data_IF_978945611198
#
_entry.id   IF_978945611198
#
_cell.length_a   1.000
_cell.length_b   1.000
_cell.length_c   1.000
_cell.angle_alpha   90.00
_cell.angle_beta   90.00
_cell.angle_gamma   90.00
#
_symmetry.space_group_name_H-M   'P 1'
#
loop_
_entity.id
_entity.type
_entity.pdbx_description
1 polymer ?
#
# COMPACT_ATOMS: atom_id res chain seq x y z
N UNK A 1 -25.87 -18.95 0.89
CA UNK A 1 -24.91 -19.23 -0.42
C UNK A 1 -25.34 -18.13 -0.71
N UNK A 2 -26.30 -17.55 -0.64
CA UNK A 2 -26.58 -15.79 -1.37
C UNK A 2 -25.92 -14.36 -0.68
N UNK A 3 -26.13 -14.75 0.50
CA UNK A 3 -25.53 -14.07 1.99
C UNK A 3 -23.64 -14.30 1.07
N UNK A 4 -23.06 -15.28 1.18
CA UNK A 4 -21.72 -16.18 0.58
C UNK A 4 -21.44 -15.56 -0.48
N UNK A 5 -22.31 -15.32 -1.30
CA UNK A 5 -22.02 -14.21 -2.90
C UNK A 5 -21.77 -13.54 -2.93
N UNK A 6 -22.84 -12.69 -1.47
CA UNK A 6 -22.89 -11.07 -1.33
C UNK A 6 -21.54 -10.37 -0.87
N UNK A 7 -20.92 -11.41 -0.05
CA UNK A 7 -19.99 -11.13 0.56
C UNK A 7 -18.58 -11.06 -0.10
N UNK A 8 -18.49 -11.40 -1.39
CA UNK A 8 -17.67 -11.49 -2.25
C UNK A 8 -17.95 -10.38 -2.89
N UNK A 9 -18.65 -9.69 -3.10
CA UNK A 9 -19.33 -8.61 -4.39
C UNK A 9 -18.63 -7.33 -4.00
N UNK A 10 -17.56 -7.16 -3.34
CA UNK A 10 -16.79 -5.83 -2.82
C UNK A 10 -15.25 -6.27 -2.59
N UNK A 11 -14.91 -7.54 -2.57
CA UNK A 11 -13.46 -7.78 -2.17
C UNK A 11 -12.66 -7.72 -3.16
N UNK A 12 -12.83 -7.49 -4.10
CA UNK A 12 -11.59 -6.72 -5.10
C UNK A 12 -11.34 -5.62 -5.28
N UNK A 13 -13.01 -4.91 -5.53
CA UNK A 13 -13.05 -3.23 -5.48
C UNK A 13 -12.15 -2.81 -3.72
N UNK A 14 -12.39 -3.69 -2.83
CA UNK A 14 -11.97 -3.25 -1.48
C UNK A 14 -10.51 -3.28 -1.70
N UNK A 15 -9.82 -4.47 -2.27
CA UNK A 15 -8.35 -4.23 -2.50
C UNK A 15 -8.11 -3.51 -3.51
N UNK A 16 -8.45 -2.91 -4.71
CA UNK A 16 -8.35 -1.91 -4.92
C UNK A 16 -8.16 -0.72 -4.22
N UNK A 17 -9.40 -0.24 -4.12
CA UNK A 17 -9.32 0.67 -3.32
C UNK A 17 -8.10 1.16 -2.28
N UNK A 18 -7.30 0.04 -1.50
CA UNK A 18 -6.21 -0.13 -0.95
C UNK A 18 -5.11 0.22 -1.43
N UNK A 19 -5.28 -0.52 -2.93
CA UNK A 19 -4.17 0.18 -3.85
C UNK A 19 -3.96 1.64 -4.59
N UNK A 20 -4.90 1.83 -4.19
CA UNK A 20 -4.98 3.52 -4.35
C UNK A 20 -4.60 4.23 -3.62
N UNK A 21 -5.03 4.21 -2.73
CA UNK A 21 -4.68 4.24 -1.05
C UNK A 21 -3.47 4.42 -0.74
N UNK A 22 -2.62 3.45 -1.23
CA UNK A 22 -0.71 3.31 -1.50
C UNK A 22 -0.48 4.34 -2.29
N UNK A 23 -0.49 4.40 -3.67
CA UNK A 23 -0.34 5.04 -4.98
C UNK A 23 -0.50 6.34 -4.35
N UNK A 24 -1.78 6.85 -3.56
CA UNK A 24 -1.95 8.27 -3.74
C UNK A 24 -0.83 8.76 -2.07
N UNK A 25 -0.21 7.69 -1.49
CA UNK A 25 0.22 7.94 -0.43
C UNK A 25 2.07 8.31 -1.17
N UNK A 26 2.03 7.14 -2.06
CA UNK A 26 3.72 7.39 -3.10
C UNK A 26 3.29 8.94 -3.68
N UNK A 27 2.21 8.98 -4.30
CA UNK A 27 2.07 10.63 -5.29
C UNK A 27 2.88 11.55 -4.19
N UNK A 28 1.70 11.58 -3.02
CA UNK A 28 1.66 12.48 -2.35
C UNK A 28 3.28 12.82 -1.67
N UNK A 29 3.98 11.22 -1.05
CA UNK A 29 5.43 11.42 -1.06
C UNK A 29 6.22 12.10 -1.57
N UNK A 30 6.37 11.83 -3.14
CA UNK A 30 6.84 12.06 -3.83
C UNK A 30 6.86 13.40 -4.21
N UNK A 31 5.78 13.80 -4.38
CA UNK A 31 5.56 15.40 -4.51
C UNK A 31 5.61 16.37 -3.29
N UNK A 32 6.04 15.87 -2.18
CA UNK A 32 6.96 16.50 -0.99
C UNK A 32 8.15 16.52 -0.71
N UNK A 33 8.40 15.66 -1.49
CA UNK A 33 10.19 15.37 -1.52
C UNK A 33 10.53 16.32 -2.96
N UNK A 34 9.62 16.77 -3.95
CA UNK A 34 9.87 17.73 -5.22
C UNK A 34 10.11 19.25 -4.36
N UNK A 35 8.70 19.29 -3.43
CA UNK A 35 8.69 20.82 -2.46
C UNK A 35 9.97 20.98 -2.04
N UNK A 36 9.87 19.44 -0.94
CA UNK A 36 11.70 19.69 -0.45
C UNK A 36 12.90 20.24 -1.03
N UNK A 37 13.21 19.27 -2.25
CA UNK A 37 14.31 19.66 -3.17
C UNK A 37 13.89 21.07 -4.07
N UNK A 38 13.08 21.65 -4.31
CA UNK A 38 13.20 23.07 -4.31
C UNK A 38 13.25 23.64 -3.29
N UNK A 39 12.41 23.81 -1.99
CA UNK A 39 13.49 24.48 -0.77
C UNK A 39 14.61 24.57 -0.77
N UNK A 40 14.98 23.67 -0.55
CA UNK A 40 16.59 23.56 -0.61
C UNK A 40 17.44 23.92 -1.39
N UNK A 41 16.86 24.10 -3.07
CA UNK A 41 17.36 24.71 -4.02
C UNK A 41 17.80 26.17 -3.56
N UNK A 42 16.29 26.58 -2.90
CA UNK A 42 16.34 27.92 -3.16
C UNK A 42 17.59 28.79 -1.28
N UNK A 43 17.09 27.76 -0.69
CA UNK A 43 18.36 27.72 0.25
C UNK A 43 19.59 27.99 0.11
N UNK A 44 20.26 26.87 -0.90
CA UNK A 44 21.53 26.84 -1.30
C UNK A 44 21.87 28.16 -1.94
N UNK A 45 21.31 28.38 -3.20
CA UNK A 45 21.42 29.73 -3.31
C UNK A 45 21.40 30.62 -2.96
N UNK A 46 20.40 30.81 -1.92
CA UNK A 46 20.33 32.41 -1.27
C UNK A 46 21.63 32.56 -0.15
N UNK A 47 21.67 31.31 0.35
CA UNK A 47 23.09 31.11 1.39
C UNK A 47 24.35 31.62 0.43
N UNK A 48 24.69 31.03 -0.62
CA UNK A 48 26.10 31.17 -1.65
C UNK A 48 25.88 32.76 -1.69
N UNK A 49 25.17 33.28 -1.78
CA UNK A 49 24.56 34.74 -1.82
C UNK A 49 24.70 35.86 -1.25
N UNK A 50 24.56 35.03 0.38
CA UNK A 50 24.42 36.18 1.61
C UNK A 50 26.10 35.72 2.11
N UNK A 51 26.66 34.47 1.57
CA UNK A 51 28.25 34.50 1.99
C UNK A 51 29.04 35.39 2.01
N UNK A 52 28.85 35.62 0.16
CA UNK A 52 29.30 36.33 -0.93
C UNK A 52 29.14 38.03 -0.40
N UNK A 53 27.73 38.38 -0.27
CA UNK A 53 27.57 39.43 0.63
C UNK A 53 27.66 39.71 2.35
N UNK A 54 27.92 38.81 3.07
CA UNK A 54 27.98 38.73 4.17
C UNK A 54 28.63 40.34 4.75
N UNK A 55 29.61 40.68 4.71
CA UNK A 55 30.03 42.24 5.12
C UNK A 55 29.41 43.22 4.81
N UNK A 56 28.68 43.11 3.71
CA UNK A 56 27.28 43.97 3.61
C UNK A 56 26.09 44.29 3.93
N UNK A 57 26.10 43.40 4.03
CA UNK A 57 24.68 42.89 5.17
C UNK A 57 25.03 43.26 6.59
N UNK A 58 26.49 42.67 7.41
CA UNK A 58 26.58 43.39 8.82
C UNK A 58 26.53 45.15 8.81
N UNK A 59 27.07 45.46 8.19
CA UNK A 59 27.01 46.87 7.80
C UNK A 59 25.65 47.57 7.31
N UNK A 60 24.87 47.02 6.69
CA UNK A 60 23.70 47.21 6.66
C UNK A 60 22.82 47.44 8.09
N UNK A 61 22.65 46.11 8.70
CA UNK A 61 22.22 45.85 9.56
C UNK A 61 22.69 47.08 10.57
N UNK A 62 24.05 47.01 10.67
CA UNK A 62 24.74 48.04 12.10
C UNK A 62 24.23 49.16 11.86
N UNK A 63 23.81 49.71 10.27
CA UNK A 63 23.23 50.85 10.42
C UNK A 63 22.16 51.12 10.88
N UNK A 64 20.93 50.20 10.49
CA UNK A 64 19.76 50.54 10.95
C UNK A 64 19.34 50.01 12.40
N UNK A 65 20.55 50.54 13.17
CA UNK A 65 20.39 50.41 14.60
C UNK A 65 20.58 48.86 15.73
N UNK A 66 20.56 47.63 14.52
CA UNK A 66 19.95 46.31 15.14
C UNK A 66 21.65 45.93 15.52
N UNK A 67 21.74 46.49 16.88
CA UNK A 67 22.99 45.74 17.26
C UNK A 67 22.43 43.98 17.79
N UNK A 68 22.12 43.09 16.90
CA UNK A 68 21.77 41.62 16.97
C UNK A 68 22.84 41.08 16.44
N UNK A 69 23.88 40.53 17.54
CA UNK A 69 25.02 39.78 17.52
C UNK A 69 25.53 38.82 16.15
N UNK A 70 24.16 38.00 15.84
CA UNK A 70 24.14 36.62 15.39
C UNK A 70 23.59 36.50 13.87
N UNK A 71 23.95 37.98 12.83
CA UNK A 71 23.69 37.33 11.76
C UNK A 71 24.43 36.88 10.89
N UNK A 72 25.94 37.52 11.31
CA UNK A 72 26.88 36.65 10.84
C UNK A 72 27.33 35.14 11.45
N UNK A 73 27.01 34.66 12.61
CA UNK A 73 27.03 33.48 13.11
C UNK A 73 25.49 32.42 12.72
N UNK A 74 24.61 33.31 12.27
CA UNK A 74 23.24 32.26 11.96
C UNK A 74 24.18 31.83 10.07
N UNK A 75 24.23 32.92 9.54
CA UNK A 75 25.10 33.02 8.21
C UNK A 75 25.81 31.82 8.28
N UNK A 76 27.03 31.79 8.53
CA UNK A 76 27.72 30.98 9.49
C UNK A 76 27.55 29.70 9.27
N UNK A 77 26.83 29.20 10.45
CA UNK A 77 25.49 28.05 10.92
C UNK A 77 25.28 27.70 9.91
N UNK A 78 24.22 28.21 8.68
CA UNK A 78 23.79 27.42 7.42
C UNK A 78 24.96 27.78 6.49
N UNK A 79 25.81 27.97 6.40
CA UNK A 79 26.96 28.02 5.43
C UNK A 79 27.55 26.36 6.15
N UNK A 80 27.87 26.40 6.95
CA UNK A 80 28.67 25.25 7.51
C UNK A 80 27.57 24.08 7.38
N UNK A 81 26.30 24.31 7.26
CA UNK A 81 25.09 23.23 7.24
C UNK A 81 24.99 22.90 5.47
N UNK A 82 25.70 23.52 4.17
CA UNK A 82 25.79 23.56 3.15
C UNK A 82 26.30 22.03 2.70
N UNK A 83 27.34 21.22 3.29
CA UNK A 83 27.37 19.80 2.73
C UNK A 83 26.22 18.87 3.36
N UNK A 84 25.74 19.21 4.64
CA UNK A 84 24.44 18.65 4.75
C UNK A 84 23.01 18.66 4.07
N UNK A 85 22.88 20.11 3.61
CA UNK A 85 21.55 20.49 2.51
C UNK A 85 22.33 19.57 1.19
N UNK A 86 23.40 19.55 0.70
CA UNK A 86 23.75 18.92 -0.70
C UNK A 86 23.49 17.13 -0.44
N UNK A 87 23.88 16.93 0.73
CA UNK A 87 24.14 15.22 0.70
C UNK A 87 21.92 14.86 0.58
N UNK A 88 21.69 15.90 1.27
CA UNK A 88 19.78 15.44 1.81
C UNK A 88 19.50 15.49 0.23
N UNK A 89 19.64 16.51 -0.44
CA UNK A 89 19.00 16.81 -1.64
C UNK A 89 19.70 16.00 -2.69
N UNK A 90 20.87 15.19 -2.93
CA UNK A 90 21.13 14.30 -3.90
C UNK A 90 20.42 12.88 -3.15
N UNK A 91 20.44 12.57 -1.57
CA UNK A 91 19.53 11.46 -1.65
C UNK A 91 17.90 11.68 -1.58
N UNK A 92 17.34 12.77 -2.15
CA UNK A 92 15.97 13.31 -2.15
C UNK A 92 15.99 12.80 -4.08
N UNK A 93 16.68 13.31 -4.77
CA UNK A 93 16.93 12.60 -5.95
C UNK A 93 16.72 10.93 -5.71
N UNK A 94 17.56 10.32 -5.29
CA UNK A 94 17.50 9.06 -5.48
C UNK A 94 16.52 7.97 -4.82
N UNK A 95 15.50 9.06 -3.37
CA UNK A 95 14.30 8.81 -3.00
C UNK A 95 13.26 8.81 -3.67
N UNK A 96 12.73 9.67 -4.46
CA UNK A 96 12.18 10.06 -5.92
C UNK A 96 12.13 8.80 -6.84
N UNK A 97 13.24 8.67 -7.42
CA UNK A 97 13.35 7.92 -8.26
C UNK A 97 13.31 6.65 -7.89
N UNK A 98 13.51 6.07 -6.31
CA UNK A 98 13.52 4.77 -5.76
C UNK A 98 11.88 4.53 -6.07
N UNK A 99 11.31 5.27 -5.58
CA UNK A 99 9.25 5.49 -5.30
C UNK A 99 8.78 5.35 -6.79
N UNK A 100 9.35 6.34 -7.36
CA UNK A 100 8.74 6.15 -9.15
C UNK A 100 9.15 4.36 -9.57
N UNK A 101 10.49 4.31 -9.86
CA UNK A 101 10.71 3.01 -10.20
C UNK A 101 10.35 1.92 -9.85
N UNK A 102 10.32 1.99 -8.43
CA UNK A 102 9.94 0.65 -7.75
C UNK A 102 8.82 0.70 -7.09
N UNK A 103 7.99 1.78 -6.73
CA UNK A 103 6.35 1.88 -6.10
C UNK A 103 5.30 2.17 -7.18
N UNK A 104 5.62 3.34 -7.87
CA UNK A 104 4.35 3.40 -8.64
C UNK A 104 4.50 2.64 -10.10
N UNK A 105 5.64 2.38 -10.92
CA UNK A 105 5.87 1.71 -12.14
C UNK A 105 5.16 0.17 -11.54
N UNK A 106 5.34 -0.61 -9.95
CA UNK A 106 4.99 -1.71 -9.64
C UNK A 106 3.50 -2.32 -9.59
N UNK A 107 2.98 -0.67 -9.36
CA UNK A 107 1.04 0.01 -8.96
C UNK A 107 0.49 0.09 -10.25
N UNK A 108 0.99 0.37 -11.15
CA UNK A 108 0.82 0.65 -12.47
C UNK A 108 0.63 -0.56 -13.51
N UNK A 109 1.79 -1.08 -13.83
CA UNK A 109 1.89 -2.72 -13.88
C UNK A 109 1.04 -3.68 -13.37
N UNK A 110 1.01 -3.76 -11.83
CA UNK A 110 -0.29 -4.75 -11.47
C UNK A 110 -2.34 -4.01 -11.66
N UNK A 111 -2.18 -2.71 -11.93
CA UNK A 111 -3.28 -2.19 -11.94
C UNK A 111 -3.38 -2.57 -13.89
N UNK A 112 -2.65 -2.12 -14.88
CA UNK A 112 -2.25 -2.51 -16.06
C UNK A 112 -3.02 -4.00 -16.16
N UNK A 113 -2.29 -5.32 -15.63
CA UNK A 113 -2.44 -6.21 -15.91
C UNK A 113 -3.22 -7.22 -15.15
N UNK A 114 -3.67 -6.48 -14.04
CA UNK A 114 -4.54 -7.27 -13.15
C UNK A 114 -5.77 -6.85 -12.91
N UNK A 115 -6.23 -5.53 -12.96
CA UNK A 115 -7.04 -5.26 -12.05
C UNK A 115 -8.31 -5.27 -13.30
N UNK A 116 -8.47 -5.02 -14.67
CA UNK A 116 -9.88 -4.97 -15.49
C UNK A 116 -9.81 -6.60 -15.11
N UNK A 117 -8.76 -8.03 -15.80
CA UNK A 117 -9.47 -9.20 -15.84
C UNK A 117 -9.90 -9.64 -14.22
N UNK A 118 -9.64 -8.88 -13.10
CA UNK A 118 -9.68 -9.23 -11.63
C UNK A 118 -11.24 -8.23 -11.10
N UNK A 119 -11.83 -7.47 -11.81
CA UNK A 119 -12.93 -6.74 -12.07
C UNK A 119 -13.60 -7.10 -12.94
N UNK A 120 -13.47 -8.05 -14.17
CA UNK A 120 -14.63 -8.74 -15.04
C UNK A 120 -14.73 -9.88 -14.22
N UNK A 121 -14.01 -10.46 -13.35
CA UNK A 121 -14.43 -11.75 -12.76
C UNK A 121 -15.33 -11.49 -11.67
N UNK A 122 -15.38 -10.09 -11.17
CA UNK A 122 -15.85 -9.57 -9.72
C UNK A 122 -17.72 -9.33 -10.34
N UNK A 123 -17.56 -8.62 -11.51
CA UNK A 123 -18.69 -8.11 -12.66
C UNK A 123 -19.41 -8.89 -13.23
N UNK A 124 -19.06 -10.31 -13.40
CA UNK A 124 -19.74 -11.00 -15.17
C UNK A 124 -19.47 -12.25 -14.97
N UNK A 125 -18.39 -13.32 -14.09
CA UNK A 125 -18.03 -14.32 -14.56
C UNK A 125 -18.79 -15.60 -13.04
N UNK A 126 -18.16 -15.36 -11.77
CA UNK A 126 -18.03 -16.18 -10.92
C UNK A 126 -19.33 -16.52 -10.18
N UNK A 127 -20.26 -15.89 -10.60
CA UNK A 127 -21.55 -16.09 -9.85
C UNK A 127 -22.70 -17.44 -10.53
N UNK A 128 -22.35 -16.98 -12.11
CA UNK A 128 -23.11 -17.73 -12.89
C UNK A 128 -22.88 -19.37 -12.90
N UNK A 129 -21.11 -19.88 -13.42
CA UNK A 129 -20.80 -20.54 -13.48
C UNK A 129 -20.87 -21.37 -12.02
N UNK A 130 -20.94 -21.45 -10.82
CA UNK A 130 -20.99 -21.87 -9.51
C UNK A 130 -22.53 -21.99 -9.32
N UNK A 131 -23.55 -21.15 -9.66
CA UNK A 131 -24.81 -21.52 -9.58
C UNK A 131 -25.53 -22.38 -10.20
N UNK A 132 -25.29 -21.92 -11.41
CA UNK A 132 -25.52 -23.29 -12.94
C UNK A 132 -25.19 -24.59 -11.99
N UNK A 133 -24.02 -24.91 -11.74
CA UNK A 133 -23.77 -26.45 -11.18
C UNK A 133 -24.38 -26.94 -9.98
N UNK A 134 -24.71 -26.03 -9.49
CA UNK A 134 -25.38 -25.85 -7.80
C UNK A 134 -26.79 -26.47 -8.46
N UNK A 135 -27.34 -25.40 -9.35
CA UNK A 135 -28.51 -25.80 -9.62
C UNK A 135 -29.26 -26.83 -10.34
N UNK A 136 -28.53 -27.40 -11.32
CA UNK A 136 -27.96 -28.26 -12.23
C UNK A 136 -28.24 -29.40 -11.14
N UNK A 137 -27.47 -29.43 -10.08
CA UNK A 137 -26.88 -30.70 -8.64
C UNK A 137 -28.75 -30.96 -8.27
N UNK A 138 -28.91 -29.60 -8.09
CA UNK A 138 -30.95 -29.97 -7.23
C UNK A 138 -31.52 -30.38 -8.02
N UNK A 139 -31.63 -30.28 -9.11
CA UNK A 139 -32.50 -30.31 -10.25
C UNK A 139 -32.20 -32.57 -10.24
N UNK A 140 -31.04 -32.74 -10.17
CA UNK A 140 -30.50 -33.61 -11.22
C UNK A 140 -30.88 -35.08 -9.64
N UNK A 141 -30.90 -34.21 -8.48
CA UNK A 141 -30.94 -34.76 -7.15
C UNK A 141 -32.48 -35.21 -7.03
N UNK A 142 -33.57 -34.28 -6.91
CA UNK A 142 -34.78 -34.13 -7.00
C UNK A 142 -35.48 -35.12 -8.11
N UNK A 143 -34.44 -34.56 -9.52
CA UNK A 143 -34.92 -36.09 -10.74
C UNK A 143 -34.76 -37.35 -10.41
N UNK A 144 -33.57 -37.58 -9.52
CA UNK A 144 -32.78 -39.07 -9.36
C UNK A 144 -34.15 -39.69 -8.15
N UNK A 145 -34.55 -38.73 -7.54
CA UNK A 145 -35.58 -39.23 -6.19
C UNK A 145 -36.98 -39.70 -6.71
N UNK A 146 -37.55 -38.22 -7.68
CA UNK A 146 -38.68 -38.74 -8.07
C UNK A 146 -39.05 -40.19 -9.34
N UNK A 147 -37.89 -39.99 -10.24
CA UNK A 147 -37.28 -41.24 -10.95
C UNK A 147 -37.55 -42.68 -10.12
N UNK A 148 -36.45 -42.61 -9.10
CA UNK A 148 -36.34 -43.74 -8.38
C UNK A 148 -37.25 -43.98 -7.55
N UNK A 149 -38.39 -43.52 -7.11
CA UNK A 149 -39.65 -43.77 -6.49
C UNK A 149 -40.66 -44.30 -6.86
N UNK A 150 -41.07 -43.87 -8.25
CA UNK A 150 -42.15 -44.45 -9.10
C UNK A 150 -41.46 -45.70 -10.12
N UNK A 151 -39.81 -45.89 -10.94
CA UNK A 151 -39.37 -46.60 -11.35
C UNK A 151 -40.08 -47.01 -12.67
N UNK A 152 -40.96 -46.33 -13.29
CA UNK A 152 -41.80 -46.74 -14.59
C UNK A 152 -40.72 -46.86 -15.40
N UNK A 153 -39.65 -45.94 -15.58
CA UNK A 153 -38.82 -46.05 -16.53
C UNK A 153 -37.45 -45.97 -16.19
N UNK A 154 -36.65 -47.04 -15.75
CA UNK A 154 -35.45 -47.78 -15.42
C UNK A 154 -34.57 -46.77 -16.25
N UNK A 155 -34.10 -46.90 -17.57
CA UNK A 155 -33.42 -46.32 -18.69
C UNK A 155 -33.31 -44.41 -18.38
N UNK A 156 -34.12 -44.19 -18.18
CA UNK A 156 -34.75 -42.43 -17.51
C UNK A 156 -34.08 -42.35 -15.73
N UNK A 157 -34.31 -43.20 -15.01
CA UNK A 157 -33.78 -43.23 -13.83
C UNK A 157 -32.56 -43.40 -13.02
N UNK A 158 -31.76 -44.50 -14.45
CA UNK A 158 -30.22 -44.77 -14.40
C UNK A 158 -29.88 -43.45 -15.01
N UNK A 159 -30.15 -42.81 -15.97
CA UNK A 159 -29.41 -41.73 -16.49
C UNK A 159 -28.94 -40.81 -15.78
N UNK A 160 -30.44 -40.39 -15.23
CA UNK A 160 -30.58 -39.32 -13.67
C UNK A 160 -29.28 -39.66 -12.83
N UNK A 161 -29.53 -40.71 -12.34
CA UNK A 161 -28.63 -40.84 -11.20
C UNK A 161 -27.08 -41.03 -11.42
N UNK A 162 -26.56 -41.49 -12.95
CA UNK A 162 -25.45 -41.10 -13.16
C UNK A 162 -25.23 -39.71 -13.48
N UNK A 163 -25.76 -38.67 -13.84
CA UNK A 163 -25.71 -37.56 -14.15
C UNK A 163 -25.51 -36.68 -12.50
N UNK A 164 -26.12 -37.39 -11.62
CA UNK A 164 -26.20 -36.84 -10.50
C UNK A 164 -24.88 -37.24 -9.97
N UNK A 165 -24.28 -38.83 -10.32
CA UNK A 165 -23.06 -38.90 -9.69
C UNK A 165 -21.59 -38.01 -10.49
N UNK A 166 -21.93 -37.95 -11.49
CA UNK A 166 -21.07 -36.75 -12.09
C UNK A 166 -21.43 -35.46 -12.00
N UNK A 167 -22.07 -34.99 -11.28
CA UNK A 167 -22.63 -33.24 -10.41
C UNK A 167 -21.32 -33.62 -9.08
N UNK A 168 -22.00 -34.62 -8.44
CA UNK A 168 -21.62 -34.81 -6.96
C UNK A 168 -20.19 -35.15 -7.18
N UNK A 169 -19.28 -35.38 -8.18
CA UNK A 169 -18.29 -35.91 -8.60
C UNK A 169 -17.29 -34.73 -8.38
N UNK A 170 -17.81 -33.64 -9.92
CA UNK A 170 -17.56 -32.43 -9.81
C UNK A 170 -17.32 -31.46 -8.63
N UNK A 171 -18.53 -31.92 -7.54
CA UNK A 171 -18.65 -30.95 -6.63
C UNK A 171 -17.36 -31.49 -5.60
N UNK A 172 -17.03 -32.45 -5.65
CA UNK A 172 -15.97 -33.25 -4.58
C UNK A 172 -14.87 -32.43 -4.85
N UNK A 173 -14.85 -32.81 -6.62
CA UNK A 173 -13.33 -32.47 -7.28
C UNK A 173 -13.24 -30.93 -6.47
N UNK A 174 -14.26 -30.02 -6.76
CA UNK A 174 -14.53 -28.84 -6.85
C UNK A 174 -14.14 -28.29 -5.09
N UNK A 175 -15.03 -28.49 -4.55
CA UNK A 175 -14.92 -28.63 -2.95
C UNK A 175 -13.63 -29.05 -2.25
N UNK A 176 -13.37 -30.38 -2.33
CA UNK A 176 -12.52 -30.99 -1.85
C UNK A 176 -10.60 -30.51 -2.25
N UNK A 177 -10.55 -30.26 -3.58
CA UNK A 177 -9.64 -30.42 -4.00
C UNK A 177 -9.09 -29.05 -3.98
N UNK A 178 -10.15 -27.44 -5.07
CA UNK A 178 -10.00 -26.47 -5.43
C UNK A 178 -9.87 -25.59 -4.07
N UNK A 179 -11.37 -25.79 -3.43
CA UNK A 179 -11.54 -24.71 -2.14
C UNK A 179 -10.66 -25.29 -1.02
N UNK A 180 -10.61 -26.34 -0.96
CA UNK A 180 -10.07 -26.90 0.36
C UNK A 180 -8.37 -25.95 0.53
N UNK A 181 -8.02 -25.99 -0.95
CA UNK A 181 -6.54 -25.34 -1.16
C UNK A 181 -6.80 -24.08 -1.12
N UNK A 182 -7.67 -23.21 -1.79
CA UNK A 182 -7.94 -22.03 -1.01
C UNK A 182 -7.93 -21.72 0.33
N UNK A 183 -8.97 -22.24 1.21
CA UNK A 183 -8.88 -22.18 2.44
C UNK A 183 -8.07 -22.28 3.22
N UNK A 184 -7.02 -23.41 2.95
CA UNK A 184 -5.70 -23.81 3.66
C UNK A 184 -4.95 -22.71 3.18
N UNK A 185 -4.69 -21.87 2.25
CA UNK A 185 -3.78 -21.08 1.96
C UNK A 185 -4.19 -19.37 2.12
N UNK A 186 -5.41 -19.01 2.45
CA UNK A 186 -5.81 -18.06 3.09
C UNK A 186 -5.80 -18.09 4.06
N UNK A 187 -5.89 -19.15 5.05
CA UNK A 187 -5.33 -19.13 6.51
C UNK A 187 -3.94 -19.25 6.55
N UNK A 188 -2.95 -19.35 5.71
CA UNK A 188 -1.21 -19.74 5.67
C UNK A 188 -1.30 -18.04 5.39
N UNK A 189 -1.87 -17.43 4.88
CA UNK A 189 -1.62 -16.03 4.02
C UNK A 189 -1.88 -14.92 4.72
N UNK A 190 -3.08 -15.36 6.05
CA UNK A 190 -3.31 -14.31 7.27
C UNK A 190 -1.79 -14.66 8.28
N UNK A 191 -1.74 -15.80 8.35
CA UNK A 191 -0.82 -15.95 9.54
C UNK A 191 0.93 -15.15 9.21
N UNK A 192 0.87 -15.63 7.69
CA UNK A 192 2.31 -15.19 7.11
C UNK A 192 2.44 -14.64 5.93
N UNK A 193 1.49 -13.76 5.94
CA UNK A 193 2.32 -12.36 4.98
C UNK A 193 3.40 -11.37 5.05
N UNK A 194 3.49 -11.43 6.21
CA UNK A 194 4.92 -10.19 6.40
C UNK A 194 5.75 -11.45 6.42
N UNK A 195 6.07 -12.43 6.85
CA UNK A 195 6.92 -13.23 6.31
C UNK A 195 6.96 -13.83 4.78
N UNK A 196 6.20 -14.05 3.93
CA UNK A 196 5.92 -13.63 2.25
C UNK A 196 6.23 -12.48 2.03
N UNK A 197 6.07 -11.23 2.15
CA UNK A 197 5.88 -9.97 1.79
C UNK A 197 7.57 -9.97 1.38
N UNK A 198 8.21 -10.15 2.48
CA UNK A 198 10.20 -10.31 3.04
C UNK A 198 10.76 -11.10 2.19
N UNK A 199 10.08 -12.51 2.02
CA UNK A 199 11.12 -13.36 1.32
C UNK A 199 10.88 -13.63 0.00
N UNK A 200 9.25 -12.68 -0.70
CA UNK A 200 8.97 -12.29 -1.62
C UNK A 200 9.95 -11.48 -2.29
N UNK A 201 10.04 -10.18 -1.37
CA UNK A 201 11.32 -9.34 -2.30
C UNK A 201 12.39 -9.87 -2.27
N UNK A 202 13.01 -10.24 -1.18
CA UNK A 202 14.52 -11.29 -1.04
C UNK A 202 14.73 -12.28 -2.19
N UNK A 203 13.44 -12.65 -2.82
CA UNK A 203 13.64 -13.56 -3.79
C UNK A 203 13.72 -13.35 -5.44
N UNK A 204 12.94 -12.17 -5.39
CA UNK A 204 12.30 -11.48 -6.83
C UNK A 204 12.94 -10.12 -6.90
N UNK A 205 13.75 -9.30 -5.44
CA UNK A 205 14.17 -8.22 -6.72
C UNK A 205 15.65 -8.74 -6.71
N UNK A 206 15.96 -8.44 -8.07
CA UNK A 206 17.67 -8.89 -8.33
C UNK A 206 18.32 -7.97 -7.80
N UNK A 207 18.31 -6.37 -8.25
CA UNK A 207 18.76 -5.15 -7.40
C UNK A 207 19.18 -5.13 -6.21
N UNK A 208 20.65 -5.31 -5.40
CA UNK A 208 21.54 -5.21 -4.77
C UNK A 208 20.68 -4.05 -3.91
N UNK A 209 21.01 -2.95 -4.24
CA UNK A 209 20.58 -1.76 -3.65
C UNK A 209 18.81 -1.36 -4.04
N UNK A 210 18.13 -2.04 -4.37
CA UNK A 210 16.79 -2.00 -4.41
C UNK A 210 16.32 -3.06 -3.71
N UNK A 211 16.76 -4.18 -2.89
CA UNK A 211 16.46 -5.62 -2.34
C UNK A 211 17.17 -4.89 -0.72
N UNK A 212 17.91 -3.97 -0.91
CA UNK A 212 18.39 -3.74 0.67
C UNK A 212 17.33 -2.35 0.95
N UNK A 213 16.69 -1.62 -0.04
CA UNK A 213 15.77 -0.89 0.20
C UNK A 213 14.32 -1.34 0.66
N UNK A 214 14.31 -1.89 -0.13
CA UNK A 214 12.79 -2.03 0.30
C UNK A 214 12.56 -3.70 1.55
N UNK A 215 13.98 -4.44 1.58
CA UNK A 215 13.69 -4.87 2.82
C UNK A 215 14.05 -4.24 3.99
N UNK A 216 14.29 -3.01 4.31
CA UNK A 216 14.76 -2.09 5.01
C UNK A 216 13.53 -1.08 5.35
N UNK A 217 12.78 -0.77 4.30
CA UNK A 217 11.19 -0.37 4.33
C UNK A 217 10.55 -1.51 4.83
N UNK A 218 10.18 -2.82 4.70
CA UNK A 218 9.24 -3.98 5.30
C UNK A 218 9.59 -4.18 6.12
N UNK A 219 10.76 -4.34 6.91
CA UNK A 219 11.07 -4.29 8.38
C UNK A 219 10.58 -3.01 9.47
N UNK A 220 11.07 -1.96 8.85
CA UNK A 220 10.05 -0.66 9.01
C UNK A 220 8.85 -0.84 9.65
N UNK A 221 8.01 -1.04 8.72
CA UNK A 221 6.90 -1.15 8.48
C UNK A 221 6.30 -2.71 9.35
N UNK A 222 6.88 -3.44 9.28
CA UNK A 222 6.52 -4.45 10.63
C UNK A 222 7.14 -4.85 11.46
N UNK A 223 7.55 -3.31 12.24
CA UNK A 223 7.92 -3.79 13.37
C UNK A 223 9.16 -4.36 13.94
N UNK A 224 9.70 -5.19 12.58
CA UNK A 224 11.19 -5.79 12.63
C UNK A 224 12.12 -5.63 12.87
N UNK A 225 12.09 -3.59 12.79
CA UNK A 225 13.35 -2.87 13.32
C UNK A 225 13.21 -2.33 14.37
N UNK A 226 14.06 -1.88 15.15
CA UNK A 226 14.38 -1.13 16.66
C UNK A 226 14.06 0.53 16.22
N UNK A 227 13.58 1.03 15.41
CA UNK A 227 13.53 2.28 14.75
C UNK A 227 12.03 3.03 15.57
N UNK A 228 12.43 3.85 16.36
CA UNK A 228 11.33 4.16 17.29
C UNK A 228 10.69 5.79 16.18
N UNK A 229 9.28 5.66 16.03
CA UNK A 229 9.00 6.26 15.06
C UNK A 229 9.00 8.30 15.79
N UNK A 230 9.55 7.94 17.26
CA UNK A 230 9.18 9.45 17.44
C UNK A 230 10.74 10.46 17.88
N UNK A 231 11.71 9.80 16.74
CA UNK A 231 12.67 10.69 16.33
C UNK A 231 12.29 10.99 14.63
N UNK A 232 12.33 12.98 14.66
CA UNK A 232 12.21 13.01 13.37
C UNK A 232 12.65 12.96 11.90
N UNK A 233 12.15 12.46 10.82
CA UNK A 233 13.00 11.97 10.16
C UNK A 233 13.51 10.15 9.98
N UNK A 234 13.34 9.64 11.30
CA UNK A 234 13.69 8.30 11.11
C UNK A 234 13.14 7.62 10.37
N UNK A 235 11.64 7.48 9.94
CA UNK A 235 11.06 6.82 8.75
C UNK A 235 11.66 7.68 7.85
N UNK A 236 11.50 8.45 7.24
CA UNK A 236 12.18 9.07 6.17
C UNK A 236 13.78 8.19 5.42
N UNK A 237 14.33 7.97 7.08
CA UNK A 237 16.19 7.38 6.69
C UNK A 237 15.84 6.03 6.79
N UNK A 238 14.39 5.61 7.01
CA UNK A 238 14.00 3.68 7.09
C UNK A 238 13.47 3.26 5.61
N UNK A 239 12.99 4.36 5.05
CA UNK A 239 11.71 4.14 4.37
C UNK A 239 12.49 4.37 2.68
N UNK A 240 13.19 5.56 3.11
CA UNK A 240 13.71 6.53 1.24
C UNK A 240 14.60 6.42 1.65
N UNK A 241 16.03 5.65 2.75
CA UNK A 241 17.15 6.05 2.74
C UNK A 241 17.58 8.05 2.84
N UNK A 242 16.42 8.31 3.38
CA UNK A 242 17.27 10.67 2.99
C UNK A 242 17.19 10.54 4.71
N UNK A 243 18.52 11.33 4.98
CA UNK A 243 18.55 11.59 6.47
C UNK A 243 18.45 13.08 6.86
N UNK A 244 16.99 13.33 7.17
CA UNK A 244 16.63 14.37 7.39
C UNK A 244 16.73 15.38 8.80
N UNK A 245 17.32 14.27 9.49
CA UNK A 245 17.36 14.93 11.05
C UNK A 245 18.85 16.03 11.33
N UNK A 246 19.28 16.23 10.70
CA UNK A 246 20.31 17.37 10.65
C UNK A 246 19.78 18.57 10.28
N UNK A 247 18.95 18.36 9.33
CA UNK A 247 17.81 19.39 8.80
C UNK A 247 17.06 19.91 9.53
N UNK A 248 16.37 18.99 10.54
CA UNK A 248 15.17 19.24 11.56
C UNK A 248 16.26 20.04 12.38
N UNK A 249 17.42 19.43 12.82
CA UNK A 249 18.33 20.07 13.94
C UNK A 249 18.75 21.71 14.00
N UNK A 250 19.23 21.55 12.84
CA UNK A 250 19.56 22.88 12.16
C UNK A 250 18.51 24.10 12.11
N UNK A 251 17.00 23.96 11.32
CA UNK A 251 15.76 24.11 11.39
C UNK A 251 15.46 24.86 13.16
N UNK A 252 15.60 24.26 14.13
CA UNK A 252 15.44 24.25 15.47
C UNK A 252 16.41 24.90 15.87
N UNK A 253 17.86 24.79 15.61
CA UNK A 253 18.59 25.94 16.57
C UNK A 253 17.70 27.76 16.84
N UNK A 254 18.25 28.37 17.91
CA UNK A 254 17.60 29.72 18.11
C UNK A 254 18.21 30.65 17.51
N UNK A 255 19.36 30.30 16.46
CA UNK A 255 20.08 31.20 16.08
C UNK A 255 19.40 31.10 14.75
N UNK A 256 18.86 30.38 13.73
CA UNK A 256 18.11 30.19 12.51
C UNK A 256 16.69 30.45 12.72
N UNK A 257 16.29 30.28 14.41
CA UNK A 257 14.84 30.98 14.33
C UNK A 257 14.58 32.31 14.69
N UNK A 258 15.60 33.13 15.04
CA UNK A 258 15.93 34.40 15.37
C UNK A 258 16.41 34.76 13.74
N UNK A 259 17.03 34.31 13.10
CA UNK A 259 17.30 34.80 11.56
C UNK A 259 16.10 34.84 11.15
N UNK A 260 15.27 33.77 10.50
CA UNK A 260 13.92 34.02 10.20
C UNK A 260 12.86 34.79 10.76
N UNK A 261 12.61 34.92 12.13
CA UNK A 261 12.00 36.06 12.28
C UNK A 261 12.11 37.12 12.45
N UNK A 262 13.53 37.46 12.13
CA UNK A 262 14.21 38.87 12.29
C UNK A 262 14.00 39.10 10.36
N UNK A 263 14.66 38.57 9.49
CA UNK A 263 14.12 38.11 7.92
C UNK A 263 13.15 38.71 7.42
N UNK A 264 11.78 37.71 8.44
CA UNK A 264 10.73 37.87 8.62
C UNK A 264 9.72 39.39 8.70
N UNK A 265 10.96 40.20 9.34
CA UNK A 265 10.18 41.40 9.62
C UNK A 265 11.24 42.71 9.20
N UNK A 266 12.12 42.26 8.16
CA UNK A 266 12.76 43.60 7.28
C UNK A 266 12.05 44.04 6.00
N UNK A 267 11.94 45.26 5.84
CA UNK A 267 11.43 45.46 4.84
C UNK A 267 12.34 45.55 3.96
N UNK A 268 12.00 45.33 2.41
CA UNK A 268 13.35 44.97 1.66
C UNK A 268 13.65 46.18 1.08
N UNK A 269 12.53 47.13 0.98
CA UNK A 269 13.02 48.70 0.59
C UNK A 269 13.71 49.18 1.70
N UNK A 270 13.73 49.03 3.00
CA UNK A 270 15.07 49.26 3.93
C UNK A 270 16.05 48.78 3.84
N UNK A 271 16.31 48.11 3.27
CA UNK A 271 17.47 46.98 2.51
C UNK A 271 18.39 47.65 1.78
N UNK A 272 17.54 47.76 0.84
CA UNK A 272 17.86 48.83 -0.63
C UNK A 272 18.07 50.11 -0.11
N UNK A 273 17.64 50.61 0.38
CA UNK A 273 17.91 52.05 0.88
C UNK A 273 19.80 52.19 1.77
N UNK A 274 19.40 51.17 2.74
CA UNK A 274 20.85 50.76 2.96
C UNK A 274 21.98 50.47 2.60
N UNK A 275 21.81 50.32 0.62
CA UNK A 275 22.96 49.91 -0.30
C UNK A 275 23.24 48.58 -0.11
N UNK A 276 22.47 47.47 0.55
CA UNK A 276 22.60 46.35 -0.18
C UNK A 276 22.20 45.92 -1.18
N UNK A 277 22.93 45.16 -2.07
CA UNK A 277 22.57 44.88 -3.49
C UNK A 277 21.50 44.05 -3.77
N UNK A 278 20.69 44.36 -4.55
CA UNK A 278 19.04 43.97 -5.13
C UNK A 278 19.46 42.30 -4.82
N UNK A 279 20.44 41.28 -5.17
CA UNK A 279 20.42 40.00 -5.08
C UNK A 279 20.62 39.43 -3.86
N UNK A 280 21.06 40.69 -3.10
CA UNK A 280 21.37 40.21 -1.53
C UNK A 280 19.94 40.12 -1.04
N UNK A 281 19.38 40.95 -0.94
CA UNK A 281 18.04 41.38 -0.76
C UNK A 281 16.59 40.33 -0.94
N UNK A 282 16.89 39.73 -2.83
CA UNK A 282 16.43 38.48 -2.90
C UNK A 282 16.60 37.97 -1.92
N UNK A 283 18.03 37.39 -1.84
CA UNK A 283 18.50 36.27 -0.76
C UNK A 283 17.93 36.23 0.20
N UNK A 284 17.30 37.28 0.77
CA UNK A 284 17.02 37.17 2.40
C UNK A 284 15.76 36.95 2.08
N UNK A 285 14.89 37.59 0.95
CA UNK A 285 13.66 37.10 1.45
C UNK A 285 13.08 35.38 0.90
N UNK A 286 13.94 35.22 0.26
CA UNK A 286 14.22 33.80 -0.52
C UNK A 286 14.29 33.02 0.56
N UNK A 287 15.43 32.52 1.32
CA UNK A 287 15.79 32.51 2.98
C UNK A 287 14.44 32.75 4.02
N UNK A 288 13.76 33.61 4.56
CA UNK A 288 12.62 33.75 5.19
C UNK A 288 11.56 33.05 4.16
N UNK A 289 11.14 32.90 3.07
CA UNK A 289 10.29 31.94 2.27
C UNK A 289 10.68 30.94 2.13
N UNK A 290 11.86 30.21 2.33
CA UNK A 290 11.84 28.85 2.29
C UNK A 290 12.01 28.48 3.91
N UNK A 291 12.97 28.96 4.46
CA UNK A 291 12.46 27.73 5.90
C UNK A 291 11.15 27.93 6.39
N UNK A 292 10.75 29.34 6.42
CA UNK A 292 9.55 28.83 7.09
C UNK A 292 8.46 27.28 6.60
N UNK A 293 7.88 26.98 5.29
CA UNK A 293 7.63 26.37 4.99
C UNK A 293 8.38 24.93 4.88
N UNK A 294 9.67 24.69 4.91
CA UNK A 294 10.65 23.17 5.43
C UNK A 294 10.25 22.79 6.36
N UNK A 295 9.71 23.78 7.48
CA UNK A 295 9.26 22.48 8.73
C UNK A 295 8.05 21.83 8.35
N UNK A 296 7.35 22.62 8.06
CA UNK A 296 5.83 21.48 7.53
C UNK A 296 6.15 20.88 6.34
N UNK A 297 6.72 21.27 5.46
CA UNK A 297 7.08 20.17 4.40
C UNK A 297 8.00 18.80 5.15
N UNK A 298 8.91 18.97 5.99
CA UNK A 298 9.50 17.88 6.42
C UNK A 298 8.81 16.75 7.12
N UNK A 299 7.68 18.05 8.08
CA UNK A 299 6.98 16.84 9.11
C UNK A 299 5.89 16.16 8.31
N UNK A 300 5.31 16.92 7.55
CA UNK A 300 3.76 16.22 6.38
C UNK A 300 4.78 15.16 5.67
N UNK A 301 5.78 14.94 4.82
CA UNK A 301 6.74 14.12 4.38
C UNK A 301 7.22 12.94 5.34
N UNK A 302 7.73 13.16 6.58
CA UNK A 302 8.17 12.56 7.83
C UNK A 302 6.59 11.74 8.11
N UNK A 303 5.47 11.99 8.23
CA UNK A 303 4.44 11.50 9.03
C UNK A 303 3.71 10.58 7.63
N UNK A 304 3.24 11.22 6.22
CA UNK A 304 3.05 10.28 4.54
C UNK A 304 3.76 8.81 5.50
N UNK A 305 5.48 9.09 5.54
CA UNK A 305 5.99 7.41 5.53
C UNK A 305 6.06 7.15 6.88
N UNK A 306 5.53 7.64 7.78
CA UNK A 306 5.74 7.06 8.95
C UNK A 306 5.16 6.10 9.00
N UNK A 307 4.98 4.99 9.68
CA UNK A 307 4.26 3.75 10.26
C UNK A 307 2.81 4.07 11.15
N UNK A 308 2.41 5.27 11.18
CA UNK A 308 0.99 5.75 11.59
C UNK A 308 0.23 6.23 10.24
N UNK A 309 0.60 6.66 9.83
CA UNK A 309 0.03 6.90 8.32
C UNK A 309 -0.37 6.07 7.18
N UNK A 310 1.19 4.35 7.66
CA UNK A 310 0.35 3.50 6.72
C UNK A 310 -0.34 2.34 7.40
N UNK A 311 -0.26 2.32 8.71
CA UNK A 311 -0.87 1.19 9.64
C UNK A 311 -2.68 0.91 9.34
N UNK A 312 -2.91 2.40 8.71
CA UNK A 312 -4.82 2.07 8.55
C UNK A 312 -4.75 1.17 7.30
N UNK A 313 -3.95 1.09 6.00
CA UNK A 313 -4.05 0.27 4.93
C UNK A 313 -3.36 -0.59 5.44
N UNK A 314 -2.23 -0.88 6.74
CA UNK A 314 -1.55 -2.51 6.67
C UNK A 314 -3.06 -3.48 7.40
N UNK A 315 -3.55 -2.76 8.13
CA UNK A 315 -4.49 -3.25 8.76
C UNK A 315 -6.29 -3.40 8.36
N UNK A 316 -6.21 -2.41 6.97
CA UNK A 316 -7.08 -2.69 5.85
C UNK A 316 -6.49 -4.11 4.87
N UNK A 317 -5.31 -4.13 4.30
CA UNK A 317 -4.82 -5.53 4.00
C UNK A 317 -5.23 -6.73 4.57
N UNK A 318 -4.64 -6.72 6.05
CA UNK A 318 -4.55 -7.82 6.87
C UNK A 318 -5.90 -8.29 7.25
N UNK A 319 -7.11 -7.17 7.74
CA UNK A 319 -8.90 -7.53 7.34
C UNK A 319 -8.95 -8.26 6.25
N UNK A 320 -8.83 -8.02 5.13
CA UNK A 320 -9.17 -8.34 3.67
C UNK A 320 -8.74 -9.64 4.33
N UNK A 321 -7.38 -9.71 4.06
CA UNK A 321 -6.99 -11.38 4.21
C UNK A 321 -7.61 -12.49 4.68
N UNK A 322 -7.35 -11.63 6.10
CA UNK A 322 -7.61 -12.77 7.62
C UNK A 322 -9.04 -12.61 7.84
N UNK A 323 -9.98 -11.76 7.16
CA UNK A 323 -11.34 -11.80 8.32
C UNK A 323 -12.08 -12.39 6.73
N UNK A 324 -12.11 -11.02 5.38
CA UNK A 324 -12.91 -11.33 4.74
C UNK A 324 -13.02 -12.27 4.09
N UNK A 325 -11.71 -12.56 3.10
CA UNK A 325 -10.97 -13.75 1.92
C UNK A 325 -11.14 -15.33 2.97
N UNK A 326 -10.55 -15.48 4.21
CA UNK A 326 -11.09 -16.55 4.76
C UNK A 326 -12.32 -17.50 5.27
N UNK A 327 -12.83 -16.09 5.66
CA UNK A 327 -14.48 -16.18 5.94
C UNK A 327 -15.50 -16.71 5.06
N UNK A 328 -14.74 -16.04 4.05
CA UNK A 328 -15.71 -16.19 2.59
C UNK A 328 -15.80 -17.44 1.93
N UNK A 329 -14.33 -17.98 2.27
CA UNK A 329 -13.15 -19.27 1.57
C UNK A 329 -14.05 -20.46 2.52
N UNK A 330 -14.45 -20.07 3.74
CA UNK A 330 -14.60 -20.93 4.57
C UNK A 330 -16.13 -21.84 4.61
N UNK A 331 -16.74 -20.67 4.69
CA UNK A 331 -18.32 -20.53 4.21
C UNK A 331 -18.39 -21.19 2.94
N UNK A 332 -18.02 -21.14 1.90
CA UNK A 332 -17.86 -21.54 0.28
C UNK A 332 -17.25 -23.45 0.50
N UNK A 333 -16.69 -23.21 1.42
CA UNK A 333 -16.13 -24.74 1.09
C UNK A 333 -17.43 -25.58 2.16
N UNK A 334 -17.69 -25.00 3.35
CA UNK A 334 -18.51 -25.49 4.07
C UNK A 334 -20.16 -25.84 3.24
N UNK A 335 -20.37 -24.94 2.40
CA UNK A 335 -21.59 -25.07 1.87
C UNK A 335 -21.44 -26.29 0.64
N UNK A 336 -20.36 -25.92 -0.12
CA UNK A 336 -19.71 -26.91 -1.34
C UNK A 336 -19.65 -28.52 -1.01
N UNK A 337 -18.83 -28.90 0.53
CA UNK A 337 -19.10 -30.22 1.43
C UNK A 337 -20.47 -30.61 1.87
N UNK A 338 -20.98 -29.87 2.23
CA UNK A 338 -22.31 -30.26 2.86
C UNK A 338 -23.27 -30.72 1.82
N UNK A 339 -23.38 -30.15 0.56
CA UNK A 339 -24.30 -30.20 -0.52
C UNK A 339 -23.47 -31.39 -1.32
N UNK A 340 -21.75 -30.83 -1.70
CA UNK A 340 -21.44 -32.86 -2.09
C UNK A 340 -21.84 -33.81 -1.07
N UNK A 341 -21.64 -34.00 -0.02
CA UNK A 341 -22.31 -35.07 1.07
C UNK A 341 -23.71 -35.59 1.17
N UNK A 342 -24.71 -34.66 0.62
CA UNK A 342 -25.87 -34.80 0.73
C UNK A 342 -26.39 -35.70 -0.79
N UNK A 343 -25.95 -34.93 -1.82
CA UNK A 343 -25.54 -35.67 -3.22
C UNK A 343 -25.53 -36.86 -3.55
N UNK A 344 -23.90 -36.80 -2.24
CA UNK A 344 -23.51 -38.66 -2.73
C UNK A 344 -24.51 -39.31 -1.76
N UNK A 345 -25.09 -39.37 -0.71
CA UNK A 345 -25.91 -39.93 0.30
C UNK A 345 -27.02 -40.73 -0.84
N UNK A 346 -28.08 -39.05 -1.73
CA UNK A 346 -28.84 -39.63 -2.28
C UNK A 346 -28.34 -40.17 -3.51
N UNK A 347 -27.30 -40.10 -4.13
CA UNK A 347 -26.94 -40.82 -5.29
C UNK A 347 -26.87 -42.30 -5.06
N UNK A 348 -26.24 -42.74 -3.67
CA UNK A 348 -26.19 -43.90 -3.22
C UNK A 348 -27.46 -44.59 -3.20
N UNK A 349 -28.14 -43.69 -2.58
CA UNK A 349 -29.64 -44.54 -2.52
C UNK A 349 -30.04 -44.69 -3.58
N UNK A 350 -30.09 -44.03 -4.11
CA UNK A 350 -31.08 -44.24 -5.25
C UNK A 350 -30.28 -45.04 -6.63
N UNK A 351 -28.79 -45.32 -6.75
CA UNK A 351 -28.38 -46.37 -7.11
C UNK A 351 -28.87 -47.81 -6.38
N UNK A 352 -28.75 -47.93 -5.04
CA UNK A 352 -29.56 -49.23 -4.20
C UNK A 352 -30.67 -49.63 -4.70
N UNK A 353 -31.31 -48.49 -4.89
CA UNK A 353 -32.70 -48.83 -5.73
C UNK A 353 -33.12 -49.24 -6.66
N UNK A 354 -32.20 -48.47 -7.58
CA UNK A 354 -32.11 -49.21 -9.11
C UNK A 354 -32.07 -50.53 -9.38
N UNK A 355 -30.71 -50.77 -9.04
CA UNK A 355 -30.00 -52.03 -8.80
C UNK A 355 -31.27 -53.27 -8.01
N UNK A 356 -31.57 -53.26 -6.90
CA UNK A 356 -32.64 -53.96 -6.45
C UNK A 356 -33.91 -54.06 -7.05
N UNK A 357 -34.39 -52.86 -7.74
CA UNK A 357 -35.67 -53.07 -8.99
C UNK A 357 -35.07 -53.90 -10.34
N UNK A 358 -33.89 -53.51 -11.00
CA UNK A 358 -33.76 -54.36 -11.57
C UNK A 358 -33.81 -56.23 -11.88
N UNK A 359 -32.85 -56.40 -10.62
CA UNK A 359 -32.69 -57.91 -9.89
C UNK A 359 -34.05 -58.16 -9.72
N UNK A 360 -35.03 -57.31 -9.25
CA UNK A 360 -36.60 -58.01 -8.76
C UNK A 360 -37.07 -58.37 -9.64
N UNK A 361 -36.83 -58.01 -10.89
CA UNK A 361 -37.64 -58.21 -12.19
C UNK A 361 -37.32 -58.98 -13.33
N UNK A 362 -36.23 -59.60 -12.95
CA UNK A 362 -35.61 -61.08 -13.75
C UNK A 362 -35.80 -62.01 -12.95
N UNK A 363 -36.29 -62.47 -12.08
CA UNK A 363 -37.62 -63.71 -11.13
C UNK A 363 -38.67 -63.28 -11.39
#
# INVERSE_FOLDING_TARGET
>A
MYESLQSTDSQVSNFWSLVDTVEEKAYNTTKGLQTLDSSLAILETSINTLDSDSAALDEAFAALGNTNPDVSNAINSLSDAMPVIEGVRSGIGSGIQAIDDYLVTTIDDLQADIQPPSESFESTGRYIAIAVVFALTIISALGSGLLSLRVKHPVWASAFVALLWLFVTLLMLLGVGLLNGVRVVSKDACLYSETFAVNYAKDKVQDPQKKEWILNALNYYFNASEVVDEQPGAALKAVVNVDIREIYRLIQTPEVAQLTAFLASVDPDILSAAGVPPTTVTAVQDISSAIVPLSATLAEIDYLVSRRSVQPVYEGAKSLICCDFSSASDDLYLAWTIVGCIGFVLGFFCSIRIVRHTFSNKN
#
